data_IF_694273733617
#
_entry.id   IF_694273733617
#
_cell.length_a   1.000
_cell.length_b   1.000
_cell.length_c   1.000
_cell.angle_alpha   90.00
_cell.angle_beta   90.00
_cell.angle_gamma   90.00
#
_symmetry.space_group_name_H-M   'P 1'
#
loop_
_entity.id
_entity.type
_entity.pdbx_description
1 polymer ?
#
# COMPACT_ATOMS: atom_id res chain seq x y z
N UNK A 1 13.10 3.46 -6.72
CA UNK A 1 12.82 4.32 -5.19
C UNK A 1 12.68 3.14 -4.16
N UNK A 2 13.37 3.50 -3.02
CA UNK A 2 14.13 2.54 -2.09
C UNK A 2 12.71 2.88 -1.33
N UNK A 3 11.95 1.20 -1.05
CA UNK A 3 10.67 1.56 0.14
C UNK A 3 10.77 1.26 1.43
N UNK A 4 11.66 0.21 1.26
CA UNK A 4 12.13 -0.16 3.16
C UNK A 4 13.69 -0.92 3.05
N UNK A 5 14.08 -1.72 3.55
CA UNK A 5 15.07 -2.27 3.99
C UNK A 5 14.99 -3.36 2.87
N UNK A 6 15.51 -3.52 1.73
CA UNK A 6 15.94 -5.10 0.86
C UNK A 6 14.82 -4.72 0.23
N UNK A 7 13.82 -3.77 -0.42
CA UNK A 7 12.87 -3.78 -1.12
C UNK A 7 13.19 -2.54 -1.96
N UNK A 8 13.05 -2.53 -3.48
CA UNK A 8 12.70 -1.50 -3.98
C UNK A 8 11.90 -1.64 -5.32
N UNK A 9 11.13 -0.33 -5.43
CA UNK A 9 10.38 -0.83 -6.75
C UNK A 9 10.76 0.47 -8.00
N UNK A 10 10.43 0.75 -8.87
CA UNK A 10 10.33 0.86 -9.68
C UNK A 10 9.24 2.20 -9.81
N UNK A 11 9.56 3.68 -10.69
CA UNK A 11 8.48 4.68 -9.82
C UNK A 11 7.04 4.23 -10.97
N UNK A 12 6.99 3.65 -11.49
CA UNK A 12 5.89 3.42 -12.14
C UNK A 12 5.09 1.86 -11.98
N UNK A 13 5.89 1.01 -11.39
CA UNK A 13 5.33 0.00 -10.24
C UNK A 13 4.52 0.71 -9.18
N UNK A 14 5.57 1.42 -8.50
CA UNK A 14 5.13 1.97 -7.36
C UNK A 14 3.76 2.42 -7.81
N UNK A 15 3.58 3.61 -8.63
CA UNK A 15 2.53 4.33 -9.04
C UNK A 15 1.73 4.18 -9.26
N UNK A 16 1.63 2.33 -10.29
CA UNK A 16 0.68 1.90 -10.56
C UNK A 16 0.02 0.89 -8.96
N UNK A 17 0.42 0.30 -7.96
CA UNK A 17 0.19 -0.34 -7.34
C UNK A 17 -0.33 0.58 -6.15
N UNK A 18 -0.21 1.85 -5.57
CA UNK A 18 -0.85 2.71 -4.84
C UNK A 18 -1.93 3.18 -5.30
N UNK A 19 -1.74 3.47 -6.88
CA UNK A 19 -3.61 4.05 -7.20
C UNK A 19 -4.24 2.45 -7.23
N UNK A 20 -3.63 1.37 -7.02
CA UNK A 20 -5.08 -0.22 -7.23
C UNK A 20 -5.30 0.05 -5.58
N UNK A 21 -4.85 0.35 -4.67
CA UNK A 21 -4.65 0.23 -3.35
C UNK A 21 -5.41 1.49 -2.83
N UNK A 22 -5.09 2.74 -3.16
CA UNK A 22 -5.90 3.71 -3.07
C UNK A 22 -7.19 3.53 -3.32
N UNK A 23 -7.86 3.01 -4.93
CA UNK A 23 -8.86 3.13 -5.50
C UNK A 23 -9.67 1.87 -4.38
N UNK A 24 -9.04 0.65 -4.24
CA UNK A 24 -9.69 0.01 -3.61
C UNK A 24 -9.50 0.36 -1.90
N UNK A 25 -9.50 1.14 -1.31
CA UNK A 25 -9.63 1.57 -0.18
C UNK A 25 -10.78 2.65 -0.49
N UNK A 26 -10.96 3.57 -1.54
CA UNK A 26 -11.93 4.65 -1.84
C UNK A 26 -12.88 3.89 -1.85
N UNK A 27 -13.07 2.60 -2.51
CA UNK A 27 -14.82 1.44 -2.34
C UNK A 27 -15.33 0.96 -1.11
N UNK A 28 -13.79 0.63 -0.61
CA UNK A 28 -14.65 -0.33 0.66
C UNK A 28 -14.39 0.08 1.97
N UNK A 29 -13.52 1.57 1.70
CA UNK A 29 -13.22 2.22 2.74
C UNK A 29 -12.07 1.72 3.65
N UNK A 30 -11.49 0.78 4.17
CA UNK A 30 -10.27 0.15 4.35
C UNK A 30 -9.46 -0.71 3.47
N UNK A 31 -8.08 -1.31 4.05
CA UNK A 31 -7.68 -2.65 3.06
C UNK A 31 -7.00 -3.39 3.85
N UNK A 32 -6.86 -4.40 4.45
CA UNK A 32 -5.58 -5.38 4.77
C UNK A 32 -5.01 -5.79 4.35
N UNK A 33 -3.59 -6.19 4.51
CA UNK A 33 -2.27 -6.92 4.63
C UNK A 33 -2.29 -7.70 3.59
N UNK A 34 -3.50 -8.58 4.13
CA UNK A 34 -3.95 -9.88 2.66
C UNK A 34 -4.92 -9.22 1.68
N UNK A 35 -5.34 -8.06 1.86
CA UNK A 35 -5.93 -8.06 0.07
C UNK A 35 -4.89 -7.49 -0.88
N UNK A 36 -3.86 -6.04 0.34
CA UNK A 36 -3.30 -5.99 -0.62
C UNK A 36 -2.26 -6.63 -1.55
N UNK A 37 -1.75 -8.22 -0.28
CA UNK A 37 -1.45 -9.24 -1.59
C UNK A 37 -2.22 -9.53 -2.75
N UNK A 38 -3.35 -9.75 -2.57
CA UNK A 38 -4.09 -10.21 -3.36
C UNK A 38 -4.69 -9.65 -4.34
N UNK A 39 -5.04 -8.30 -4.48
CA UNK A 39 -5.08 -7.28 -5.31
C UNK A 39 -3.27 -7.02 -6.04
N UNK A 40 -2.64 -7.18 -5.65
CA UNK A 40 -1.14 -7.25 -6.28
C UNK A 40 -0.91 -8.43 -7.04
N UNK A 41 -1.65 -9.61 -6.27
CA UNK A 41 -0.51 -10.84 -6.77
C UNK A 41 1.40 -10.95 -6.52
N UNK A 42 0.92 -10.39 -5.01
CA UNK A 42 2.62 -10.56 -4.67
C UNK A 42 2.60 -11.51 -3.34
N UNK A 43 4.45 -11.09 -2.97
CA UNK A 43 4.32 -11.77 -1.37
C UNK A 43 4.08 -10.77 -0.39
N UNK A 44 3.98 -11.39 0.80
CA UNK A 44 3.40 -10.01 1.61
C UNK A 44 4.82 -9.36 2.14
N UNK A 45 6.03 -9.58 2.12
CA UNK A 45 7.20 -9.00 1.83
C UNK A 45 7.00 -7.32 1.28
N UNK A 46 6.28 -7.81 -0.21
CA UNK A 46 6.56 -6.91 -0.86
C UNK A 46 5.28 -5.64 -0.80
N UNK A 47 3.99 -6.47 -0.53
CA UNK A 47 2.93 -5.58 -0.03
C UNK A 47 3.03 -4.64 1.60
N UNK A 48 3.79 -5.33 2.63
CA UNK A 48 3.88 -4.79 3.27
C UNK A 48 4.68 -2.84 3.50
N UNK A 49 5.59 -3.30 2.23
CA UNK A 49 6.99 -2.50 1.95
C UNK A 49 6.10 -1.78 1.26
N UNK A 50 5.47 -1.60 0.65
CA UNK A 50 4.58 -0.62 -0.23
C UNK A 50 3.81 -0.20 0.74
N UNK A 51 2.71 -0.70 1.63
CA UNK A 51 1.94 -0.50 2.78
C UNK A 51 2.86 0.73 3.65
N UNK A 52 3.78 0.10 4.08
CA UNK A 52 4.74 1.51 5.33
C UNK A 52 5.19 2.04 4.48
N UNK A 53 5.68 2.34 2.96
CA UNK A 53 6.19 3.80 2.06
C UNK A 53 4.85 4.25 2.12
N UNK A 54 3.71 4.15 2.11
CA UNK A 54 2.17 4.73 1.70
C UNK A 54 1.98 5.23 3.23
N UNK A 55 2.28 4.95 3.96
CA UNK A 55 1.95 5.38 5.15
C UNK A 55 3.20 6.31 4.95
N UNK A 56 4.45 6.17 4.99
CA UNK A 56 5.28 7.75 5.67
C UNK A 56 5.14 8.19 4.31
N UNK A 57 4.75 8.32 3.33
CA UNK A 57 4.22 9.35 2.64
C UNK A 57 3.01 9.66 2.75
N UNK A 58 2.43 9.47 4.08
CA UNK A 58 1.25 10.29 4.21
C UNK A 58 -0.25 10.06 3.62
N UNK A 59 -0.27 8.93 2.67
CA UNK A 59 -0.95 8.20 1.95
C UNK A 59 -2.04 7.90 2.69
N UNK A 60 -1.89 6.94 3.63
CA UNK A 60 -2.59 5.83 4.15
C UNK A 60 -2.40 6.33 5.51
N UNK A 61 -3.08 5.82 6.53
CA UNK A 61 -2.80 5.88 7.87
C UNK A 61 -3.20 3.93 8.44
N UNK A 62 -2.31 3.43 9.40
CA UNK A 62 -3.38 2.02 10.42
C UNK A 62 -4.11 2.40 11.04
N UNK A 63 -5.04 1.70 10.78
CA UNK A 63 -6.25 1.75 11.98
C UNK A 63 -6.42 0.03 12.63
N UNK A 64 -6.35 -0.76 13.69
CA UNK A 64 -6.10 -1.83 13.68
C UNK A 64 -5.29 -2.97 12.84
N UNK A 65 -5.96 -3.68 12.26
CA UNK A 65 -4.90 -4.27 11.08
C UNK A 65 -5.36 -3.91 9.72
N UNK A 66 -5.86 -3.02 9.63
CA UNK A 66 -6.13 -2.15 8.45
C UNK A 66 -5.57 -0.85 8.07
N UNK A 67 -5.73 -0.38 6.47
CA UNK A 67 -5.15 1.26 6.53
C UNK A 67 -6.32 1.71 5.61
N UNK A 68 -6.48 2.76 6.28
CA UNK A 68 -7.73 3.99 5.23
C UNK A 68 -6.66 4.88 4.52
N UNK A 69 -7.25 5.43 4.01
CA UNK A 69 -6.94 6.76 3.00
C UNK A 69 -6.88 8.24 4.64
N UNK A 70 -5.39 8.62 4.43
CA UNK A 70 -5.58 10.02 4.88
C UNK A 70 -6.23 11.24 4.47
N UNK A 71 -6.84 11.31 5.12
CA UNK A 71 -7.90 12.55 4.58
C UNK A 71 -6.94 13.50 4.72
N UNK A 72 -6.95 14.93 3.30
CA UNK A 72 -5.75 15.68 3.74
C UNK A 72 -6.48 16.83 4.35
#
# INVERSE_FOLDING_TARGET
>A
MRVSDGVAFTTDAYREMAERVSAHIRANGSVTLAEVRDILSTSRKYSQALLEHMDAERITRRVGDARVLRRG
#
